data_IF_626163442196
#
_entry.id   IF_626163442196
#
_cell.length_a   1.000
_cell.length_b   1.000
_cell.length_c   1.000
_cell.angle_alpha   90.00
_cell.angle_beta   90.00
_cell.angle_gamma   90.00
#
_symmetry.space_group_name_H-M   'P 1'
#
loop_
_entity.id
_entity.type
_entity.pdbx_description
1 polymer ?
#
# COMPACT_ATOMS: atom_id res chain seq x y z
N UNK A 1 10.15 51.04 39.07
CA UNK A 1 9.17 51.07 38.42
C UNK A 1 10.10 50.12 37.61
N UNK A 2 9.29 48.60 37.56
CA UNK A 2 10.19 47.59 37.13
C UNK A 2 8.89 47.24 36.32
N UNK A 3 9.68 46.54 34.66
CA UNK A 3 8.83 45.83 33.29
C UNK A 3 8.92 44.45 33.76
N UNK A 4 8.87 43.42 34.38
CA UNK A 4 8.97 42.03 33.88
C UNK A 4 8.44 41.97 32.62
N UNK A 5 9.35 41.96 31.40
CA UNK A 5 9.06 40.69 30.79
C UNK A 5 9.28 39.69 30.73
N UNK A 6 8.16 39.03 30.88
CA UNK A 6 7.89 37.77 30.76
C UNK A 6 8.11 36.98 29.67
N UNK A 7 8.92 35.90 29.27
CA UNK A 7 9.45 34.87 28.69
C UNK A 7 8.58 34.13 28.54
N UNK A 8 6.96 34.00 27.63
CA UNK A 8 5.62 32.75 27.70
C UNK A 8 6.42 32.04 26.74
N UNK A 9 7.21 31.09 26.65
CA UNK A 9 7.35 30.18 25.79
C UNK A 9 6.15 29.18 25.83
N UNK A 10 5.37 29.29 25.12
CA UNK A 10 4.83 28.53 24.60
C UNK A 10 5.51 27.26 23.98
N UNK A 11 5.15 25.88 24.88
CA UNK A 11 5.38 24.81 24.59
C UNK A 11 4.53 24.21 23.65
N UNK A 12 4.96 23.99 22.78
CA UNK A 12 4.47 23.53 21.38
C UNK A 12 4.45 21.86 21.37
N UNK A 13 4.79 21.36 22.34
CA UNK A 13 4.96 19.98 22.37
C UNK A 13 3.95 19.32 23.28
N UNK A 14 2.75 19.34 23.05
CA UNK A 14 1.34 18.43 22.94
C UNK A 14 0.34 19.01 22.64
N UNK A 15 0.42 18.54 21.25
CA UNK A 15 -1.29 18.82 20.49
C UNK A 15 -1.69 17.11 20.57
N UNK A 16 -2.69 16.51 21.55
CA UNK A 16 -3.32 15.37 22.06
C UNK A 16 -4.41 15.55 20.65
N UNK A 17 -4.24 14.60 19.82
CA UNK A 17 -4.83 13.73 18.47
C UNK A 17 -6.03 14.10 19.05
N UNK A 18 -7.22 15.21 19.10
CA UNK A 18 -8.36 15.46 19.39
C UNK A 18 -9.21 14.57 18.36
N UNK A 19 -9.00 13.87 17.28
CA UNK A 19 -9.61 13.43 16.40
C UNK A 19 -10.47 11.69 17.14
N UNK A 20 -10.11 11.02 18.00
CA UNK A 20 -10.33 9.69 18.77
C UNK A 20 -11.15 9.91 19.44
N UNK A 21 -11.47 10.91 20.23
CA UNK A 21 -12.25 11.58 21.35
C UNK A 21 -13.92 11.47 21.36
N UNK A 22 -14.49 10.95 19.67
CA UNK A 22 -16.07 11.08 19.99
C UNK A 22 -16.34 10.45 18.67
N UNK A 23 -15.67 9.36 17.90
CA UNK A 23 -15.93 8.96 16.96
C UNK A 23 -17.16 7.78 16.75
N UNK A 24 -18.37 7.80 15.85
CA UNK A 24 -19.81 7.17 16.35
C UNK A 24 -18.89 6.10 15.99
N UNK A 25 -19.67 5.07 16.47
CA UNK A 25 -19.59 3.35 16.40
C UNK A 25 -20.02 2.80 14.90
N UNK A 26 -20.86 3.85 14.45
CA UNK A 26 -21.29 3.57 12.69
C UNK A 26 -20.03 3.90 12.14
N UNK A 27 -19.14 4.51 12.23
CA UNK A 27 -17.56 4.93 11.42
C UNK A 27 -16.80 3.29 12.04
N UNK A 28 -17.08 2.80 12.97
CA UNK A 28 -16.21 1.58 13.91
C UNK A 28 -16.97 0.23 12.78
N UNK A 29 -18.31 0.10 12.09
CA UNK A 29 -18.76 -0.93 11.11
C UNK A 29 -18.15 -0.48 9.87
N UNK A 30 -17.41 -1.63 9.35
CA UNK A 30 -16.84 -1.04 7.84
C UNK A 30 -18.45 -1.28 6.83
N UNK A 31 -19.51 -1.90 7.30
CA UNK A 31 -20.54 -1.55 6.27
C UNK A 31 -21.26 -0.39 6.39
N UNK A 32 -21.50 -0.01 7.47
CA UNK A 32 -22.02 1.44 7.83
C UNK A 32 -21.64 2.70 7.28
N UNK A 33 -20.00 2.38 7.41
CA UNK A 33 -19.23 3.33 6.90
C UNK A 33 -19.15 3.25 5.46
N UNK A 34 -19.01 1.84 4.86
CA UNK A 34 -19.14 2.36 3.32
C UNK A 34 -20.09 2.62 2.62
N UNK A 35 -21.51 2.31 3.17
CA UNK A 35 -23.18 3.10 2.79
C UNK A 35 -22.67 4.46 3.20
N UNK A 36 -22.43 5.27 4.56
CA UNK A 36 -22.63 6.95 4.73
C UNK A 36 -21.76 7.13 3.41
N UNK A 37 -20.61 6.77 2.93
CA UNK A 37 -19.44 7.00 2.46
C UNK A 37 -19.98 7.49 1.15
N UNK A 38 -21.07 6.17 0.30
CA UNK A 38 -21.49 6.20 -0.77
C UNK A 38 -22.79 7.08 -1.04
N UNK A 39 -23.31 7.41 -0.15
CA UNK A 39 -24.17 8.46 -0.19
C UNK A 39 -23.91 10.01 0.54
N UNK A 40 -22.20 9.86 -0.14
CA UNK A 40 -21.79 10.99 0.11
C UNK A 40 -21.29 12.33 1.12
N UNK A 41 -21.26 11.01 2.10
CA UNK A 41 -20.87 11.73 3.80
C UNK A 41 -19.47 12.12 3.96
N UNK A 42 -18.96 12.95 4.05
CA UNK A 42 -17.23 13.59 3.82
C UNK A 42 -16.76 12.89 5.37
N UNK A 43 -17.22 12.65 6.08
CA UNK A 43 -16.32 11.93 7.24
C UNK A 43 -16.30 10.52 7.27
N UNK A 44 -17.07 9.94 6.29
CA UNK A 44 -17.12 8.18 6.50
C UNK A 44 -15.70 8.44 5.39
N UNK A 45 -15.75 9.20 4.41
CA UNK A 45 -14.98 9.32 3.32
C UNK A 45 -14.04 9.60 3.62
N UNK A 46 -13.17 10.53 4.92
CA UNK A 46 -11.83 10.69 5.37
C UNK A 46 -11.32 9.47 6.41
N UNK A 47 -12.31 8.81 6.74
CA UNK A 47 -12.12 7.50 7.41
C UNK A 47 -11.82 6.41 6.37
N UNK A 48 -12.16 5.94 5.38
CA UNK A 48 -11.60 5.00 4.56
C UNK A 48 -10.58 5.76 3.88
N UNK A 49 -10.22 6.75 3.46
CA UNK A 49 -9.10 7.54 3.24
C UNK A 49 -7.96 7.10 4.43
N UNK A 50 -8.41 7.54 5.59
CA UNK A 50 -7.17 7.59 6.70
C UNK A 50 -7.02 6.00 7.11
N UNK A 51 -7.59 4.58 6.81
CA UNK A 51 -7.39 3.59 6.51
C UNK A 51 -6.78 2.64 5.63
N UNK A 52 -6.73 3.61 4.23
CA UNK A 52 -6.07 2.52 3.60
C UNK A 52 -5.06 3.46 2.27
N UNK A 53 -5.25 5.12 2.20
CA UNK A 53 -4.51 5.88 2.10
C UNK A 53 -2.77 5.42 1.92
N UNK A 54 -2.34 5.10 3.40
CA UNK A 54 -1.02 4.64 3.13
C UNK A 54 -0.57 3.18 3.24
N UNK A 55 -1.51 2.57 2.94
CA UNK A 55 -1.47 1.14 2.42
C UNK A 55 -1.19 0.75 1.08
N UNK A 56 -2.11 1.80 0.47
CA UNK A 56 -2.25 1.74 -1.49
C UNK A 56 -1.13 2.52 -1.50
N UNK A 57 -0.71 3.85 -1.12
CA UNK A 57 0.97 4.22 -1.49
C UNK A 57 2.14 2.98 -1.98
N UNK A 58 2.02 2.51 -0.11
CA UNK A 58 2.79 1.24 0.13
C UNK A 58 2.83 0.06 -1.07
N UNK A 59 1.65 -0.15 -1.64
CA UNK A 59 1.53 -1.36 -2.41
C UNK A 59 1.94 -0.72 -3.71
N UNK A 60 1.69 0.31 -4.48
CA UNK A 60 2.10 0.88 -4.91
C UNK A 60 3.07 0.84 -5.57
N UNK A 61 3.94 1.15 -4.53
CA UNK A 61 5.84 1.48 -4.29
C UNK A 61 6.48 0.04 -4.95
N UNK A 62 5.90 -1.15 -4.55
CA UNK A 62 6.16 -2.48 -4.53
C UNK A 62 5.58 -2.73 -5.85
N UNK A 63 4.92 -2.27 -7.02
CA UNK A 63 4.16 -2.78 -8.00
C UNK A 63 5.08 -1.95 -9.33
N UNK A 64 5.47 -2.79 -10.83
CA UNK A 64 6.04 -2.38 -11.49
C UNK A 64 4.89 -1.10 -12.29
N UNK A 65 5.31 -0.05 -12.41
CA UNK A 65 5.12 0.83 -13.34
C UNK A 65 5.29 0.83 -14.37
N UNK A 66 3.71 0.65 -15.36
CA UNK A 66 3.81 1.26 -16.65
C UNK A 66 4.17 2.52 -17.28
N UNK A 67 3.88 3.00 -16.55
CA UNK A 67 4.74 4.89 -16.70
C UNK A 67 5.54 5.46 -15.82
N UNK A 68 6.79 5.39 -16.20
CA UNK A 68 7.55 5.71 -15.00
C UNK A 68 7.96 7.40 -14.33
N UNK A 69 7.20 8.13 -15.08
CA UNK A 69 7.10 9.95 -14.66
C UNK A 69 6.22 10.07 -13.76
N UNK A 70 5.15 8.76 -13.39
CA UNK A 70 3.97 8.69 -12.29
C UNK A 70 4.54 8.22 -10.82
N UNK A 71 4.75 9.08 -9.57
CA UNK A 71 4.91 8.68 -8.59
C UNK A 71 4.10 7.67 -8.05
N UNK A 72 4.13 6.80 -7.33
CA UNK A 72 2.98 5.38 -6.80
C UNK A 72 2.22 6.90 -5.43
N UNK A 73 2.47 8.12 -5.31
CA UNK A 73 1.99 8.85 -4.36
C UNK A 73 0.71 9.62 -5.71
N UNK A 74 1.09 9.79 -6.76
CA UNK A 74 -0.04 10.03 -7.88
C UNK A 74 -0.53 9.11 -8.48
N UNK A 75 -0.26 7.71 -8.34
CA UNK A 75 -1.21 6.74 -8.87
C UNK A 75 -1.96 6.66 -7.82
N UNK A 76 -1.73 6.98 -6.37
CA UNK A 76 -2.79 6.86 -5.15
C UNK A 76 -3.72 7.67 -5.30
N UNK A 77 -3.45 8.98 -5.56
CA UNK A 77 -4.59 9.81 -6.04
C UNK A 77 -5.47 10.18 -6.69
N UNK A 78 -4.39 9.26 -7.95
CA UNK A 78 -5.67 9.03 -9.67
C UNK A 78 -6.26 8.39 -8.89
N UNK A 79 -6.27 7.00 -8.13
CA UNK A 79 -7.02 6.25 -7.74
C UNK A 79 -8.49 6.72 -6.65
N UNK A 80 -7.52 7.42 -6.07
CA UNK A 80 -8.75 8.07 -4.87
C UNK A 80 -9.59 8.67 -5.65
N UNK A 81 -9.41 9.76 -6.60
CA UNK A 81 -10.37 10.49 -7.32
C UNK A 81 -11.17 9.56 -8.15
N UNK A 82 -10.50 8.20 -8.90
CA UNK A 82 -11.29 7.93 -9.13
C UNK A 82 -12.58 7.13 -8.38
N UNK A 83 -12.58 6.26 -7.12
CA UNK A 83 -12.69 5.65 -5.85
C UNK A 83 -13.90 6.89 -5.77
N UNK A 84 -13.76 8.36 -5.26
CA UNK A 84 -14.86 8.81 -5.01
C UNK A 84 -16.26 9.24 -6.22
N UNK A 85 -15.53 8.82 -7.21
CA UNK A 85 -16.52 9.16 -8.09
C UNK A 85 -17.52 7.64 -8.63
N UNK A 86 -16.75 6.60 -8.40
CA UNK A 86 -17.22 5.47 -8.85
C UNK A 86 -17.59 5.02 -7.89
N UNK A 87 -17.53 4.78 -6.40
CA UNK A 87 -17.95 4.75 -5.64
C UNK A 87 -19.55 4.36 -5.07
N UNK A 88 -20.12 5.90 -5.27
CA UNK A 88 -21.69 5.46 -5.62
C UNK A 88 -22.38 4.79 -6.37
N UNK A 89 -21.79 4.21 -7.02
CA UNK A 89 -22.51 3.43 -8.42
C UNK A 89 -22.01 1.88 -8.34
N UNK A 90 -20.88 1.59 -7.32
CA UNK A 90 -19.85 0.38 -7.78
C UNK A 90 -20.63 -0.46 -6.60
N UNK A 91 -21.67 -1.27 -7.38
CA UNK A 91 -21.88 -2.68 -6.04
C UNK A 91 -20.61 -3.16 -5.96
N UNK A 92 -19.30 -3.59 -6.72
CA UNK A 92 -18.17 -4.66 -5.95
C UNK A 92 -17.30 -3.65 -4.91
N UNK A 93 -17.56 -2.23 -5.05
CA UNK A 93 -17.20 -1.41 -4.37
C UNK A 93 -17.95 -1.74 -2.78
N UNK A 94 -18.96 -1.95 -2.73
CA UNK A 94 -19.71 -2.33 -1.63
C UNK A 94 -19.71 -3.50 -0.72
N UNK A 95 -19.37 -4.46 -1.94
CA UNK A 95 -19.16 -6.07 -1.59
C UNK A 95 -17.66 -6.19 -0.79
N UNK A 96 -16.36 -5.43 -1.20
CA UNK A 96 -14.85 -5.27 -0.75
C UNK A 96 -14.29 -4.17 -1.28
N UNK A 97 -14.52 -3.25 -0.18
CA UNK A 97 -13.93 -1.40 -0.93
C UNK A 97 -12.51 -1.96 -1.47
N UNK A 98 -11.78 -2.49 -0.46
CA UNK A 98 -10.43 -2.95 0.00
C UNK A 98 -10.02 -3.26 -1.23
N UNK A 99 -10.21 -4.35 -1.66
CA UNK A 99 -10.27 -5.08 -2.99
C UNK A 99 -10.54 -4.47 -3.93
N UNK A 100 -11.50 -4.11 -4.15
CA UNK A 100 -12.02 -3.38 -5.34
C UNK A 100 -10.83 -1.70 -5.59
N UNK A 101 -11.03 -1.00 -4.87
CA UNK A 101 -9.77 0.07 -4.89
C UNK A 101 -8.60 -0.21 -5.12
N UNK A 102 -7.78 -1.71 -4.74
CA UNK A 102 -6.67 -1.92 -4.52
C UNK A 102 -6.23 -2.38 -6.50
N UNK A 103 -7.54 -3.62 -6.40
CA UNK A 103 -7.66 -3.28 -8.23
C UNK A 103 -7.86 -1.99 -9.38
N UNK A 104 -8.37 -0.96 -8.55
CA UNK A 104 -8.33 0.28 -9.10
C UNK A 104 -7.20 0.89 -9.83
N UNK A 105 -6.60 0.55 -8.49
CA UNK A 105 -5.01 1.35 -8.59
C UNK A 105 -4.39 0.74 -8.96
N UNK A 106 -3.95 -0.64 -9.08
CA UNK A 106 -3.13 -2.12 -10.18
C UNK A 106 -3.38 -1.50 -11.33
N UNK A 107 -4.54 -1.47 -11.74
CA UNK A 107 -5.06 -1.11 -13.65
C UNK A 107 -4.44 0.14 -14.00
N UNK A 108 -4.50 0.59 -12.88
CA UNK A 108 -3.92 2.43 -13.16
C UNK A 108 -2.31 1.86 -13.66
N UNK A 109 -1.61 1.49 -12.70
CA UNK A 109 0.03 0.91 -12.41
C UNK A 109 0.46 0.36 -13.61
N UNK A 110 -0.02 -0.68 -13.96
CA UNK A 110 0.18 -2.06 -14.74
C UNK A 110 0.22 -1.66 -15.78
N UNK A 111 -0.82 -0.50 -16.37
CA UNK A 111 -1.31 -0.27 -17.49
C UNK A 111 -1.82 -1.77 -18.36
N UNK A 112 -2.69 -1.13 -19.52
CA UNK A 112 -3.65 -2.24 -20.39
C UNK A 112 -2.70 -3.63 -21.31
N UNK A 113 -1.45 -3.61 -20.93
CA UNK A 113 -0.62 -4.15 -22.18
C UNK A 113 0.30 -4.97 -21.38
N UNK A 114 0.02 -5.48 -20.35
CA UNK A 114 1.06 -6.34 -19.60
C UNK A 114 0.47 -7.41 -18.67
N UNK A 115 -1.08 -7.46 -18.53
CA UNK A 115 -1.81 -8.79 -18.56
C UNK A 115 -1.87 -9.84 -18.96
N UNK A 116 -1.21 -10.25 -20.02
CA UNK A 116 -1.12 -11.19 -20.69
C UNK A 116 0.03 -11.84 -21.40
N UNK A 117 1.07 -11.23 -21.56
CA UNK A 117 2.44 -11.68 -22.04
C UNK A 117 3.82 -11.60 -22.00
N UNK A 118 4.63 -12.93 -21.20
CA UNK A 118 5.82 -13.19 -20.87
C UNK A 118 5.81 -13.07 -19.33
N UNK A 119 6.37 -14.21 -19.09
CA UNK A 119 6.85 -14.09 -17.68
C UNK A 119 8.60 -14.43 -17.84
N UNK A 120 9.04 -13.30 -18.38
CA UNK A 120 10.07 -13.11 -18.65
C UNK A 120 10.29 -11.84 -18.38
N UNK A 121 11.49 -11.45 -17.03
CA UNK A 121 11.56 -10.19 -16.76
C UNK A 121 12.99 -10.24 -17.86
N UNK A 122 12.99 -8.40 -18.29
CA UNK A 122 14.44 -7.56 -18.63
C UNK A 122 14.84 -7.82 -17.33
N UNK A 123 16.29 -8.36 -17.52
CA UNK A 123 17.46 -8.02 -16.61
C UNK A 123 17.80 -6.45 -16.69
N UNK A 124 17.05 -5.72 -15.77
CA UNK A 124 17.24 -4.14 -15.77
C UNK A 124 18.07 -3.82 -15.09
N UNK A 125 19.42 -3.69 -15.81
CA UNK A 125 20.71 -2.99 -14.72
C UNK A 125 20.13 -2.19 -13.94
N UNK A 126 20.49 -2.37 -12.93
CA UNK A 126 19.99 -1.57 -11.43
C UNK A 126 21.15 -1.01 -11.50
N UNK A 127 20.47 0.48 -12.33
CA UNK A 127 21.28 1.87 -12.05
C UNK A 127 21.16 2.15 -10.12
N UNK A 128 22.20 2.37 -9.68
CA UNK A 128 22.70 2.52 -8.29
C UNK A 128 21.97 3.37 -7.42
N UNK A 129 21.01 4.39 -8.69
CA UNK A 129 21.00 5.72 -7.89
C UNK A 129 19.38 5.38 -7.38
N UNK A 130 18.71 4.27 -7.52
CA UNK A 130 17.25 4.07 -6.23
C UNK A 130 17.75 4.66 -5.31
N UNK A 131 17.68 5.68 -4.62
CA UNK A 131 16.88 6.82 -3.87
C UNK A 131 15.49 6.89 -4.14
N UNK A 132 14.65 6.10 -4.20
CA UNK A 132 13.34 5.63 -3.85
C UNK A 132 12.65 6.82 -3.11
N UNK A 133 12.69 8.13 -3.41
CA UNK A 133 12.23 9.05 -2.23
C UNK A 133 10.63 8.29 -0.99
N UNK A 134 11.17 7.27 -0.20
CA UNK A 134 9.94 6.85 0.56
C UNK A 134 9.50 7.75 1.36
N UNK A 135 8.46 8.70 1.02
CA UNK A 135 7.84 8.90 2.07
C UNK A 135 7.21 8.16 3.31
N UNK A 136 7.97 7.92 3.95
CA UNK A 136 7.80 6.85 4.94
C UNK A 136 8.34 7.91 5.92
N UNK A 137 8.39 8.20 6.95
CA UNK A 137 8.38 8.88 8.18
C UNK A 137 10.04 8.88 8.40
N UNK A 138 10.36 10.25 8.78
CA UNK A 138 12.18 10.25 9.39
C UNK A 138 12.13 9.67 10.42
N UNK A 139 11.43 8.97 10.73
CA UNK A 139 12.01 8.01 12.12
C UNK A 139 12.71 6.70 11.61
N UNK A 140 12.77 5.89 10.83
CA UNK A 140 13.11 4.64 10.70
C UNK A 140 14.83 4.52 10.57
N UNK A 141 15.18 3.65 11.99
CA UNK A 141 16.44 3.17 11.98
C UNK A 141 16.74 3.08 10.78
N UNK A 142 18.34 3.14 10.41
CA UNK A 142 18.95 2.62 9.20
C UNK A 142 19.25 1.59 9.31
N UNK A 143 19.18 0.86 9.86
CA UNK A 143 18.81 -1.25 10.14
C UNK A 143 17.43 -1.50 9.62
N UNK A 144 15.99 -0.69 9.65
CA UNK A 144 15.09 -0.74 9.50
C UNK A 144 15.08 -0.51 7.73
N UNK A 145 15.70 0.76 7.10
CA UNK A 145 15.90 0.66 5.96
C UNK A 145 16.97 -0.14 5.02
N UNK A 146 17.82 -0.90 5.56
CA UNK A 146 18.27 -2.16 4.87
C UNK A 146 17.75 -3.44 4.94
N UNK A 147 16.71 -3.78 5.93
CA UNK A 147 15.62 -4.77 5.68
C UNK A 147 14.89 -4.62 5.00
N UNK A 148 13.96 -3.49 4.53
CA UNK A 148 12.89 -3.20 3.43
C UNK A 148 13.53 -3.34 1.81
N UNK A 149 15.16 -2.93 2.07
CA UNK A 149 15.63 -2.95 0.50
C UNK A 149 16.27 -4.35 0.30
N UNK A 150 16.47 -5.21 1.29
CA UNK A 150 16.64 -6.34 1.15
C UNK A 150 15.38 -7.36 0.65
N UNK A 151 14.25 -6.93 1.67
CA UNK A 151 12.54 -7.93 1.28
C UNK A 151 12.82 -7.28 -0.30
N UNK A 152 12.59 -6.11 -0.87
CA UNK A 152 12.48 -5.49 -1.91
C UNK A 152 13.28 -6.21 -3.00
N UNK A 153 14.45 -6.05 -2.90
CA UNK A 153 15.65 -7.10 -4.02
C UNK A 153 14.93 -8.78 -3.86
N UNK A 154 14.56 -9.54 -2.55
CA UNK A 154 14.03 -10.78 -2.60
C UNK A 154 12.79 -10.49 -3.55
N UNK A 155 11.81 -10.15 -3.15
CA UNK A 155 10.83 -10.04 -3.84
C UNK A 155 10.49 -8.96 -5.55
N UNK A 156 12.01 -8.50 -6.20
CA UNK A 156 12.62 -8.49 -7.40
C UNK A 156 12.83 -9.76 -8.32
N UNK A 157 13.04 -10.89 -7.41
CA UNK A 157 13.82 -11.91 -8.08
C UNK A 157 12.59 -13.09 -8.36
N UNK A 158 11.46 -13.00 -7.43
CA UNK A 158 10.17 -13.28 -7.74
C UNK A 158 9.60 -13.08 -9.51
N UNK A 159 8.92 -14.05 -9.76
CA UNK A 159 7.61 -13.80 -11.00
C UNK A 159 6.85 -12.80 -10.15
N UNK A 160 6.70 -11.35 -11.15
CA UNK A 160 5.67 -10.81 -10.55
C UNK A 160 4.28 -11.52 -10.27
N UNK A 161 3.68 -12.23 -10.59
CA UNK A 161 2.50 -12.10 -9.79
C UNK A 161 2.93 -13.22 -8.40
N UNK A 162 3.79 -13.46 -8.44
CA UNK A 162 4.53 -14.13 -6.97
C UNK A 162 4.13 -13.34 -6.07
N UNK A 163 5.04 -11.75 -6.55
CA UNK A 163 5.45 -10.38 -6.01
C UNK A 163 4.00 -9.77 -5.23
N UNK A 164 3.29 -9.57 -6.64
CA UNK A 164 2.07 -8.77 -6.41
C UNK A 164 1.51 -9.74 -4.94
N UNK A 165 1.19 -11.30 -5.20
CA UNK A 165 0.62 -12.13 -4.34
C UNK A 165 0.57 -11.56 -2.87
N UNK A 166 2.09 -11.47 -2.64
CA UNK A 166 2.71 -11.45 -1.15
C UNK A 166 2.92 -9.69 -1.17
N UNK A 167 3.18 -9.45 -1.95
CA UNK A 167 2.60 -7.80 -1.30
C UNK A 167 1.48 -7.43 -0.90
N UNK A 168 0.41 -8.14 -1.99
CA UNK A 168 -0.73 -7.67 -1.67
C UNK A 168 -1.33 -8.13 0.33
N UNK A 169 -0.90 -9.62 0.56
CA UNK A 169 -1.09 -10.44 1.62
C UNK A 169 -0.66 -9.63 2.69
N UNK A 170 1.00 -9.61 2.50
CA UNK A 170 1.76 -10.07 4.09
C UNK A 170 2.85 -8.82 3.93
N UNK A 171 2.91 -7.83 3.38
CA UNK A 171 2.91 -6.02 3.10
C UNK A 171 2.04 -5.45 3.50
N UNK A 172 1.00 -5.28 2.82
CA UNK A 172 -0.16 -4.40 2.93
C UNK A 172 -1.79 -4.71 3.82
N UNK A 173 -1.15 -6.43 4.11
CA UNK A 173 -1.93 -7.04 4.81
C UNK A 173 -3.77 -7.05 4.33
N UNK A 174 -3.97 -7.18 2.37
CA UNK A 174 -5.11 -7.94 2.37
C UNK A 174 -6.10 -8.94 2.67
N UNK A 175 -6.98 -9.55 3.16
CA UNK A 175 -7.44 -10.50 2.97
C UNK A 175 -7.22 -11.51 1.81
N UNK A 176 -7.29 -12.87 1.70
CA UNK A 176 -7.10 -13.55 0.78
C UNK A 176 -8.71 -13.30 -0.67
N UNK A 177 -9.36 -13.09 0.58
CA UNK A 177 -10.98 -12.56 -0.61
C UNK A 177 -10.77 -10.84 -1.38
N UNK A 178 -10.33 -9.81 -0.86
CA UNK A 178 -9.63 -8.64 -1.18
C UNK A 178 -8.70 -9.01 -2.07
N UNK A 179 -8.02 -9.56 -1.77
CA UNK A 179 -6.12 -9.73 -2.75
C UNK A 179 -7.39 -11.19 -4.07
N UNK A 180 -7.80 -11.66 -3.91
CA UNK A 180 -8.64 -12.07 -4.79
C UNK A 180 -9.19 -11.21 -5.94
N UNK A 181 -10.13 -10.05 -5.54
CA UNK A 181 -10.66 -9.31 -6.08
C UNK A 181 -9.89 -8.39 -6.87
N UNK A 182 -8.96 -7.94 -6.13
CA UNK A 182 -7.72 -6.84 -6.31
C UNK A 182 -6.83 -7.48 -7.51
N UNK A 183 -6.25 -8.94 -7.63
CA UNK A 183 -5.63 -9.04 -8.49
C UNK A 183 -6.43 -10.23 -9.84
N UNK A 184 -7.57 -10.02 -9.59
CA UNK A 184 -8.38 -11.19 -10.85
C UNK A 184 -8.28 -12.64 -10.49
N UNK A 185 -8.14 -12.65 -9.09
CA UNK A 185 -8.17 -14.39 -8.93
C UNK A 185 -8.71 -15.24 -8.18
N UNK A 186 -8.57 -16.77 -8.39
CA UNK A 186 -9.73 -17.08 -7.23
C UNK A 186 -9.01 -17.23 -6.11
N UNK A 187 -9.85 -17.20 -4.66
CA UNK A 187 -8.96 -17.19 -3.27
C UNK A 187 -8.06 -18.26 -3.38
N UNK A 188 -8.46 -19.90 -3.76
CA UNK A 188 -7.63 -20.56 -4.12
C UNK A 188 -5.77 -20.76 -4.61
N UNK A 189 -6.14 -19.95 -5.69
CA UNK A 189 -5.21 -19.37 -6.53
C UNK A 189 -4.40 -18.55 -5.46
N UNK A 190 -4.84 -17.46 -5.38
CA UNK A 190 -4.14 -16.46 -4.21
C UNK A 190 -3.34 -17.12 -3.24
N UNK A 191 -4.05 -18.71 -2.22
CA UNK A 191 -3.24 -19.23 -1.27
C UNK A 191 -2.22 -19.54 -2.16
N UNK A 192 -2.97 -20.79 -3.07
CA UNK A 192 -1.76 -21.62 -3.72
C UNK A 192 0.04 -20.65 -4.22
N UNK A 193 -0.33 -19.43 -5.12
CA UNK A 193 0.69 -18.82 -5.07
C UNK A 193 1.30 -18.19 -3.95
N UNK A 194 0.94 -17.37 -3.26
CA UNK A 194 1.00 -17.15 -2.12
C UNK A 194 2.20 -18.01 -1.14
N UNK A 195 1.75 -19.54 -0.88
CA UNK A 195 2.52 -20.42 -0.48
C UNK A 195 3.83 -20.86 -1.27
N UNK A 196 3.67 -20.65 -2.71
CA UNK A 196 4.94 -20.90 -3.46
C UNK A 196 5.88 -19.38 -3.39
N UNK A 197 4.89 -18.23 -3.53
CA UNK A 197 5.85 -16.92 -3.30
C UNK A 197 6.74 -17.25 -1.96
N UNK A 198 6.10 -17.72 -1.06
CA UNK A 198 6.51 -17.87 0.58
C UNK A 198 7.89 -18.94 0.67
N UNK A 199 7.30 -20.39 0.01
CA UNK A 199 8.63 -20.56 0.03
C UNK A 199 9.77 -20.39 -0.95
N UNK A 200 9.80 -19.69 -2.33
CA UNK A 200 11.08 -19.30 -3.06
C UNK A 200 11.85 -18.14 -2.54
N UNK A 201 10.80 -17.40 -1.96
CA UNK A 201 11.20 -16.28 -0.87
C UNK A 201 12.47 -16.66 0.33
N UNK A 202 11.94 -17.87 1.02
CA UNK A 202 12.99 -18.33 1.66
C UNK A 202 14.24 -18.82 1.62
N UNK A 203 13.96 -19.43 0.42
CA UNK A 203 15.24 -19.95 -0.49
C UNK A 203 16.12 -18.68 -0.76
N UNK A 204 15.97 -17.80 -1.27
CA UNK A 204 16.26 -16.96 -1.56
C UNK A 204 16.98 -16.19 -0.60
N UNK A 205 16.21 -16.03 0.43
CA UNK A 205 16.71 -15.32 1.79
C UNK A 205 18.12 -15.97 2.37
N UNK A 206 18.31 -17.58 2.32
CA UNK A 206 18.62 -18.33 3.14
C UNK A 206 20.08 -18.63 2.20
N UNK A 207 19.96 -18.21 0.60
CA UNK A 207 21.26 -18.36 -0.41
C UNK A 207 22.02 -16.84 0.10
N UNK A 208 21.26 -15.49 0.45
CA UNK A 208 21.68 -14.23 0.44
C UNK A 208 23.00 -14.17 1.64
N UNK A 209 22.08 -14.94 3.14
CA UNK A 209 22.38 -15.10 4.35
C UNK A 209 24.22 -15.76 4.01
N UNK A 210 24.47 -17.00 3.29
CA UNK A 210 25.35 -18.16 3.29
C UNK A 210 26.24 -17.28 2.44
N UNK A 211 26.08 -15.85 1.57
CA UNK A 211 26.82 -15.54 0.30
C UNK A 211 27.20 -14.38 1.44
N UNK A 212 26.66 -13.47 2.65
CA UNK A 212 27.44 -12.71 4.08
C UNK A 212 28.35 -12.81 4.63
N UNK A 213 28.18 -14.28 4.83
CA UNK A 213 29.38 -15.19 5.99
C UNK A 213 30.57 -15.62 5.24
N UNK A 214 30.68 -14.97 4.60
CA UNK A 214 32.04 -16.05 3.40
C UNK A 214 32.52 -14.27 3.08
#
# INVERSE_FOLDING_TARGET
>A
MRRDTGSDRVDQSTVPDLRDRGRPASMRDPVLLLTAASAGDPEAWEELYARHAGRLVLFLSWLPTADRSLSPQDLAARAWLMAASELPRSRSATRDFEGWLFGLARRQAVGRGRTSIDGRRPRIEVDADRSRGRTGSPTGSPAGHARVDQLQRALDDLDARHAEVVTCVDVVGLSTRSTATALGMTRVGVRLVRRRALRRLSTLLDESLQRTGN
#
